data_IF_444872339468
#
_entry.id   IF_444872339468
#
_cell.length_a   1.000
_cell.length_b   1.000
_cell.length_c   1.000
_cell.angle_alpha   90.00
_cell.angle_beta   90.00
_cell.angle_gamma   90.00
#
_symmetry.space_group_name_H-M   'P 1'
#
loop_
_entity.id
_entity.type
_entity.pdbx_description
1 polymer ?
#
# COMPACT_ATOMS: atom_id res chain seq x y z
N UNK A 1 0.37 -18.28 11.04
CA UNK A 1 -0.69 -17.78 10.41
C UNK A 1 0.01 -17.99 8.52
N UNK A 2 -1.35 -18.48 7.85
CA UNK A 2 -1.02 -19.34 6.58
C UNK A 2 -1.15 -18.48 5.11
N UNK A 3 -0.39 -18.81 4.05
CA UNK A 3 -0.19 -17.86 3.42
C UNK A 3 -1.77 -17.48 2.67
N UNK A 4 -2.66 -18.59 2.43
CA UNK A 4 -3.70 -18.58 2.05
C UNK A 4 -4.88 -17.31 2.42
N UNK A 5 -4.17 -18.01 3.82
CA UNK A 5 -5.35 -16.76 4.78
C UNK A 5 -5.18 -15.45 4.48
N UNK A 6 -3.84 -14.72 4.42
CA UNK A 6 -3.24 -13.50 3.64
C UNK A 6 -3.63 -13.14 2.79
N UNK A 7 -3.31 -13.56 1.71
CA UNK A 7 -4.22 -13.76 0.45
C UNK A 7 -5.02 -13.23 0.18
N UNK A 8 -6.72 -14.24 0.82
CA UNK A 8 -7.94 -13.88 0.87
C UNK A 8 -8.12 -12.45 1.74
N UNK A 9 -7.62 -12.18 2.90
CA UNK A 9 -7.42 -11.00 3.08
C UNK A 9 -7.08 -9.82 2.67
N UNK A 10 -6.18 -9.63 1.76
CA UNK A 10 -6.09 -8.88 0.87
C UNK A 10 -6.89 -8.65 -0.17
N UNK A 11 -7.53 -9.82 -0.94
CA UNK A 11 -8.29 -9.28 -1.67
C UNK A 11 -9.49 -9.35 -1.75
N UNK A 12 -9.97 -8.99 -0.43
CA UNK A 12 -11.27 -8.70 0.52
C UNK A 12 -10.89 -6.89 0.91
N UNK A 13 -9.52 -7.20 0.50
CA UNK A 13 -9.83 -5.13 1.10
C UNK A 13 -10.11 -3.60 0.01
N UNK A 14 -9.98 -4.79 -1.48
CA UNK A 14 -10.24 -3.82 -2.58
C UNK A 14 -10.69 -5.04 -3.52
N UNK A 15 -11.84 -4.35 -4.49
CA UNK A 15 -12.57 -5.21 -5.65
C UNK A 15 -11.56 -5.37 -6.53
N UNK A 16 -10.85 -4.30 -7.15
CA UNK A 16 -9.25 -4.47 -8.16
C UNK A 16 -8.18 -5.44 -7.13
N UNK A 17 -8.55 -5.82 -6.36
CA UNK A 17 -7.16 -6.50 -5.91
C UNK A 17 -7.77 -8.22 -6.04
N UNK A 18 -9.05 -8.75 -6.04
CA UNK A 18 -9.81 -9.56 -6.85
C UNK A 18 -9.28 -9.94 -8.29
N UNK A 19 -9.07 -8.94 -8.69
CA UNK A 19 -8.40 -9.22 -10.64
C UNK A 19 -7.11 -9.73 -10.43
N UNK A 20 -6.34 -9.74 -9.31
CA UNK A 20 -4.89 -10.27 -9.27
C UNK A 20 -4.75 -12.19 -8.82
N UNK A 21 -3.91 -12.57 -10.18
CA UNK A 21 -3.55 -14.06 -9.65
C UNK A 21 -3.04 -14.40 -8.58
N UNK A 22 -3.33 -15.30 -7.85
CA UNK A 22 -2.38 -15.80 -6.46
C UNK A 22 -1.01 -15.09 -6.67
N UNK A 23 -0.19 -15.74 -7.72
CA UNK A 23 1.23 -15.43 -7.94
C UNK A 23 1.95 -13.86 -7.66
N UNK A 24 0.86 -13.12 -8.52
CA UNK A 24 0.82 -11.42 -8.60
C UNK A 24 1.08 -11.29 -7.21
N UNK A 25 -0.18 -11.85 -6.46
CA UNK A 25 -0.25 -11.38 -4.98
C UNK A 25 0.61 -11.61 -4.34
N UNK A 26 1.20 -12.79 -4.26
CA UNK A 26 2.31 -13.25 -3.54
C UNK A 26 3.47 -12.69 -3.74
N UNK A 27 4.19 -12.11 -4.75
CA UNK A 27 5.11 -11.57 -5.33
C UNK A 27 4.63 -10.19 -4.35
N UNK A 28 3.63 -9.45 -4.57
CA UNK A 28 3.44 -8.12 -3.13
C UNK A 28 3.58 -7.99 -1.53
N UNK A 29 3.01 -9.65 -1.40
CA UNK A 29 3.17 -9.86 -0.43
C UNK A 29 4.74 -10.27 0.41
N UNK A 30 5.76 -10.70 -0.41
CA UNK A 30 7.09 -11.15 -0.67
C UNK A 30 7.74 -9.73 -0.20
N UNK A 31 6.81 -8.43 -0.98
CA UNK A 31 7.72 -7.98 -1.30
C UNK A 31 7.20 -6.60 0.29
N UNK A 32 6.55 -6.91 0.55
CA UNK A 32 5.71 -5.96 1.78
C UNK A 32 6.31 -6.59 2.80
N UNK A 33 6.49 -7.92 3.21
CA UNK A 33 6.59 -8.71 4.23
C UNK A 33 8.26 -8.36 4.22
N UNK A 34 9.14 -8.13 3.63
CA UNK A 34 11.19 -7.88 3.62
C UNK A 34 10.49 -6.52 4.03
N UNK A 35 9.65 -5.66 3.65
CA UNK A 35 9.85 -3.85 4.00
C UNK A 35 9.22 -3.81 5.57
N UNK A 36 8.56 -4.60 5.89
CA UNK A 36 7.21 -4.64 7.23
C UNK A 36 8.88 -5.53 8.21
N UNK A 37 9.39 -6.55 7.85
CA UNK A 37 10.25 -6.84 8.65
C UNK A 37 11.48 -6.25 8.96
N UNK A 38 11.95 -5.13 7.99
CA UNK A 38 13.07 -4.31 8.47
C UNK A 38 12.79 -2.96 9.87
N UNK A 39 11.05 -3.34 9.64
CA UNK A 39 10.67 -2.00 10.58
C UNK A 39 10.51 -2.72 12.29
N UNK A 40 11.19 -1.95 13.01
CA UNK A 40 11.03 -2.91 14.66
C UNK A 40 9.67 -2.37 15.00
N UNK A 41 8.57 -3.28 14.94
CA UNK A 41 7.20 -2.98 15.64
C UNK A 41 7.10 -4.64 15.94
N UNK A 42 5.91 -4.42 16.77
CA UNK A 42 5.66 -5.45 17.64
C UNK A 42 4.62 -6.50 16.49
N UNK A 43 4.87 -7.68 16.82
CA UNK A 43 5.13 -9.18 15.91
C UNK A 43 3.07 -8.92 15.57
N UNK A 44 2.74 -8.49 16.36
CA UNK A 44 1.04 -8.33 15.92
C UNK A 44 0.72 -7.00 15.32
N UNK A 45 1.50 -6.19 15.06
CA UNK A 45 1.44 -5.53 13.94
C UNK A 45 1.84 -5.79 12.62
N UNK A 46 2.74 -6.68 12.35
CA UNK A 46 3.68 -6.66 10.97
C UNK A 46 2.11 -7.66 10.28
N UNK A 47 1.81 -8.53 10.47
CA UNK A 47 0.45 -8.94 9.35
C UNK A 47 -0.49 -7.73 9.17
N UNK A 48 -0.95 -6.87 9.96
CA UNK A 48 -1.44 -5.93 9.30
C UNK A 48 -0.57 -4.96 8.52
N UNK A 49 -0.07 -4.33 8.78
CA UNK A 49 1.07 -3.58 8.10
C UNK A 49 1.60 -3.92 6.38
N UNK A 50 2.17 -5.23 6.86
CA UNK A 50 2.21 -6.24 5.26
C UNK A 50 1.21 -6.35 4.53
N UNK A 51 0.01 -6.58 4.82
CA UNK A 51 -1.20 -6.45 4.37
C UNK A 51 -1.97 -5.43 3.61
N UNK A 52 -1.43 -4.12 4.40
CA UNK A 52 -1.87 -2.49 3.74
C UNK A 52 -0.80 -2.25 2.75
N UNK A 53 0.53 -2.29 3.08
CA UNK A 53 1.74 -2.46 2.33
C UNK A 53 1.37 -3.07 0.98
N UNK A 54 1.28 -4.74 0.79
CA UNK A 54 1.13 -5.85 -0.40
C UNK A 54 -0.24 -4.76 -1.23
N UNK A 55 -1.20 -4.21 -0.60
CA UNK A 55 -2.42 -4.26 -1.01
C UNK A 55 -2.60 -2.43 -1.89
N UNK A 56 -1.34 -1.72 -1.01
CA UNK A 56 -1.05 -0.31 -1.52
C UNK A 56 0.39 -0.74 -3.08
N UNK A 57 1.08 -1.62 -2.99
CA UNK A 57 2.01 -2.27 -3.85
C UNK A 57 1.33 -2.42 -5.17
N UNK A 58 0.52 -3.72 -4.76
CA UNK A 58 -0.80 -3.80 -5.96
C UNK A 58 -1.62 -2.97 -6.80
N UNK A 59 -2.04 -2.25 -5.57
CA UNK A 59 -3.33 -1.06 -6.15
C UNK A 59 -2.52 -0.12 -7.28
N UNK A 60 -1.14 0.58 -7.10
CA UNK A 60 -0.28 1.16 -7.70
C UNK A 60 0.37 0.42 -9.09
N UNK A 61 0.71 -0.59 -8.95
CA UNK A 61 0.78 -1.84 -10.50
C UNK A 61 -0.17 -1.46 -11.35
N UNK A 62 -1.66 -1.74 -10.74
CA UNK A 62 -2.70 -1.57 -11.25
C UNK A 62 -2.81 -0.52 -11.90
N UNK A 63 -2.63 0.50 -11.26
CA UNK A 63 -2.82 1.96 -11.87
C UNK A 63 -2.27 2.27 -13.27
N UNK A 64 -0.91 1.72 -12.70
CA UNK A 64 0.47 2.13 -13.76
C UNK A 64 -0.01 1.04 -14.73
N UNK A 65 -0.24 0.18 -15.19
CA UNK A 65 -0.78 -0.82 -16.31
C UNK A 65 -1.88 -0.11 -16.91
N UNK A 66 -3.27 0.61 -16.00
CA UNK A 66 -4.42 0.96 -16.97
C UNK A 66 -3.95 2.58 -17.59
N UNK A 67 -2.64 3.08 -16.51
CA UNK A 67 -2.30 4.46 -17.31
C UNK A 67 -1.67 3.69 -18.52
N UNK A 68 -0.92 3.08 -18.80
CA UNK A 68 -0.15 2.75 -19.86
C UNK A 68 -0.93 2.56 -20.88
N UNK A 69 -1.30 1.77 -20.81
CA UNK A 69 -2.99 1.25 -22.22
C UNK A 69 -3.68 2.63 -22.38
N UNK A 70 -4.10 3.66 -21.49
CA UNK A 70 -4.57 4.75 -21.94
C UNK A 70 -3.20 5.75 -22.42
N UNK A 71 -2.03 6.00 -22.01
CA UNK A 71 -0.77 6.48 -22.85
C UNK A 71 -0.52 6.58 -24.08
N UNK A 72 -0.84 5.13 -24.38
CA UNK A 72 -0.80 4.76 -25.66
C UNK A 72 -2.18 5.11 -27.18
N UNK A 73 -3.24 6.00 -26.31
CA UNK A 73 -4.28 6.40 -26.77
C UNK A 73 -3.95 7.81 -26.76
N UNK A 74 -3.86 8.26 -25.42
CA UNK A 74 -4.11 9.84 -25.06
C UNK A 74 -2.66 10.69 -25.12
N UNK A 75 -1.50 10.44 -25.88
CA UNK A 75 -0.62 11.68 -26.06
C UNK A 75 -0.95 12.52 -27.11
N UNK A 76 -2.13 13.07 -26.48
CA UNK A 76 -1.44 14.92 -26.11
C UNK A 76 -2.64 15.60 -25.22
N UNK A 77 -1.86 16.29 -24.10
CA UNK A 77 -2.22 17.15 -23.46
C UNK A 77 -3.06 15.99 -21.75
N UNK A 78 -1.95 16.42 -21.06
CA UNK A 78 -1.45 16.39 -19.99
C UNK A 78 -0.45 16.33 -19.01
N UNK A 79 0.59 17.20 -18.88
CA UNK A 79 1.78 17.52 -17.57
C UNK A 79 1.12 17.85 -16.44
N UNK A 80 0.45 17.32 -15.48
CA UNK A 80 0.38 17.84 -13.95
C UNK A 80 0.26 16.42 -12.73
N UNK A 81 0.81 16.24 -12.04
CA UNK A 81 1.03 15.78 -10.94
C UNK A 81 0.51 15.05 -10.37
N UNK A 82 1.34 13.82 -10.84
CA UNK A 82 1.24 12.10 -10.20
C UNK A 82 1.24 12.33 -8.58
N UNK A 83 0.55 12.82 -7.89
CA UNK A 83 1.40 11.73 -6.35
C UNK A 83 1.98 10.53 -6.53
N UNK A 84 2.98 10.55 -5.67
CA UNK A 84 4.38 10.11 -5.61
C UNK A 84 4.78 9.09 -4.26
N UNK A 85 4.42 7.73 -3.72
CA UNK A 85 4.27 7.30 -2.29
C UNK A 85 3.27 7.17 -1.83
N UNK A 86 3.04 6.80 -0.78
CA UNK A 86 2.22 6.25 0.35
C UNK A 86 0.87 6.64 0.18
N UNK A 87 0.76 8.10 0.02
CA UNK A 87 -0.27 8.96 -0.22
C UNK A 87 -1.39 9.08 -1.00
N UNK A 88 -0.87 8.32 -2.49
CA UNK A 88 -1.65 7.61 -3.88
C UNK A 88 -2.81 6.77 -3.29
N UNK A 89 -2.36 5.95 -2.18
CA UNK A 89 -3.61 5.13 -2.38
C UNK A 89 -4.16 4.83 -0.78
N UNK A 90 -5.47 4.89 -0.69
CA UNK A 90 -6.01 4.44 0.83
C UNK A 90 -5.42 3.88 1.41
N UNK A 91 -4.91 1.93 1.06
CA UNK A 91 -3.91 1.00 1.89
C UNK A 91 -2.37 2.05 2.00
N UNK A 92 -1.86 2.91 1.41
CA UNK A 92 -0.20 3.26 1.76
C UNK A 92 -0.80 4.23 2.57
N UNK A 93 -2.08 5.23 2.68
CA UNK A 93 -2.19 6.64 3.84
C UNK A 93 -2.64 5.42 5.38
N UNK A 94 -3.39 4.10 4.84
CA UNK A 94 -3.48 3.86 6.44
C UNK A 94 -2.45 2.49 6.89
N UNK A 95 -1.01 2.72 6.18
CA UNK A 95 0.20 2.04 6.21
C UNK A 95 0.66 2.85 7.22
N UNK A 96 0.63 4.40 6.55
CA UNK A 96 1.27 5.24 7.06
C UNK A 96 1.23 5.83 8.39
N UNK A 97 -0.66 5.66 8.77
CA UNK A 97 -1.68 6.12 10.13
C UNK A 97 -1.20 5.27 10.98
N UNK A 98 -0.64 3.59 10.48
CA UNK A 98 -0.47 3.10 11.41
C UNK A 98 1.23 2.97 12.14
N UNK A 99 1.73 3.62 11.48
CA UNK A 99 3.11 3.71 11.59
C UNK A 99 3.62 4.80 12.16
N UNK A 100 3.17 5.91 12.13
CA UNK A 100 2.72 6.97 13.04
C UNK A 100 1.92 6.85 14.37
N UNK A 101 0.90 5.79 14.46
CA UNK A 101 0.76 5.55 15.67
C UNK A 101 1.48 4.82 16.93
N UNK A 102 2.37 3.75 16.05
CA UNK A 102 3.38 3.04 16.50
C UNK A 102 4.62 3.79 16.81
N UNK A 103 4.92 4.89 16.17
CA UNK A 103 5.99 5.56 16.59
C UNK A 103 6.02 6.75 17.88
N UNK A 104 4.50 6.95 18.29
CA UNK A 104 4.24 7.90 18.84
C UNK A 104 3.88 9.31 18.74
N UNK A 105 2.69 9.98 19.36
CA UNK A 105 2.56 11.01 18.74
C UNK A 105 3.86 12.05 18.93
N UNK A 106 4.67 12.69 18.34
CA UNK A 106 5.13 14.18 18.55
C UNK A 106 4.10 14.68 19.10
N UNK A 107 4.35 15.24 20.19
CA UNK A 107 3.39 16.09 20.90
C UNK A 107 4.12 17.39 20.06
N UNK A 108 2.47 18.39 19.85
CA UNK A 108 2.77 19.39 18.74
C UNK A 108 2.59 20.62 19.81
N UNK A 109 3.55 20.67 20.11
CA UNK A 109 3.66 21.96 21.23
C UNK A 109 3.20 23.21 20.17
N UNK A 110 1.53 23.35 20.04
CA UNK A 110 1.07 24.27 19.82
C UNK A 110 1.32 25.78 20.34
N UNK A 111 2.35 26.32 21.24
CA UNK A 111 2.39 28.03 21.51
C UNK A 111 1.78 28.85 20.59
N UNK A 112 0.53 29.77 20.87
CA UNK A 112 -0.51 30.16 20.57
C UNK A 112 0.41 31.48 21.23
N UNK A 113 1.05 32.32 20.32
CA UNK A 113 1.85 33.82 20.51
C UNK A 113 0.65 35.18 20.79
#
# INVERSE_FOLDING_TARGET
MDATTLRNRIKNMGKELNKLTDDQLNMYIEDASLEVSSLNVKPEQIERLTRYLAAHLATVSIRKVVKEKVDSLERTYASSGESVGLDTTPFGQEFQRILNSLRGRKTLNLTVL
#
